data_IF_532739935766
#
_entry.id   IF_532739935766
#
_cell.length_a   1.000
_cell.length_b   1.000
_cell.length_c   1.000
_cell.angle_alpha   90.00
_cell.angle_beta   90.00
_cell.angle_gamma   90.00
#
_symmetry.space_group_name_H-M   'P 1'
#
loop_
_entity.id
_entity.type
_entity.pdbx_description
1 polymer ?
#
# COMPACT_ATOMS: atom_id res chain seq x y z
N UNK A 1 -27.63 4.94 -70.99
CA UNK A 1 -28.82 4.14 -71.12
C UNK A 1 -28.63 2.97 -71.15
N UNK A 2 -29.08 1.73 -70.04
CA UNK A 2 -29.28 0.57 -69.99
C UNK A 2 -29.51 0.55 -68.51
N UNK A 3 -30.43 -0.45 -68.41
CA UNK A 3 -31.11 -0.52 -66.99
C UNK A 3 -30.61 -1.50 -65.68
N UNK A 4 -31.31 -0.84 -64.26
CA UNK A 4 -30.93 -1.47 -63.31
C UNK A 4 -32.06 -2.87 -63.40
N UNK A 5 -31.37 -4.36 -62.91
CA UNK A 5 -32.04 -5.09 -62.16
C UNK A 5 -31.93 -5.39 -60.52
N UNK A 6 -32.87 -5.41 -59.56
CA UNK A 6 -32.79 -5.43 -58.18
C UNK A 6 -33.12 -6.98 -58.07
N UNK A 7 -32.83 -7.71 -56.46
CA UNK A 7 -33.20 -8.72 -56.13
C UNK A 7 -31.51 -9.93 -55.92
N UNK A 8 -30.48 -9.54 -54.75
CA UNK A 8 -31.70 -10.21 -53.62
C UNK A 8 -31.35 -9.98 -52.40
N UNK A 9 -32.40 -9.81 -50.75
CA UNK A 9 -32.17 -9.39 -50.05
C UNK A 9 -32.91 -10.77 -49.34
N UNK A 10 -32.38 -11.46 -48.79
CA UNK A 10 -32.17 -11.94 -47.21
C UNK A 10 -30.96 -13.02 -46.69
N UNK A 11 -30.43 -12.25 -45.12
CA UNK A 11 -30.45 -13.19 -44.46
C UNK A 11 -28.89 -13.94 -44.07
N UNK A 12 -28.05 -13.75 -43.09
CA UNK A 12 -27.61 -13.89 -41.83
C UNK A 12 -27.52 -12.86 -40.68
N UNK A 13 -28.14 -12.79 -40.14
CA UNK A 13 -27.75 -13.36 -38.69
C UNK A 13 -26.24 -13.56 -38.29
N UNK A 14 -26.11 -12.99 -37.17
CA UNK A 14 -25.70 -12.58 -36.18
C UNK A 14 -24.48 -13.03 -35.81
N UNK A 15 -23.06 -12.25 -35.82
CA UNK A 15 -22.25 -11.86 -35.50
C UNK A 15 -21.99 -11.28 -34.14
N UNK A 16 -22.33 -11.41 -33.08
CA UNK A 16 -22.28 -11.28 -31.24
C UNK A 16 -20.64 -10.74 -31.08
N UNK A 17 -20.78 -9.70 -31.59
CA UNK A 17 -18.95 -9.13 -30.71
C UNK A 17 -18.81 -10.09 -29.57
N UNK A 18 -17.71 -9.96 -29.00
CA UNK A 18 -17.31 -10.58 -27.83
C UNK A 18 -17.37 -9.38 -26.80
N UNK A 19 -18.28 -8.94 -26.17
CA UNK A 19 -17.86 -8.33 -24.60
C UNK A 19 -16.88 -8.45 -24.26
N UNK A 20 -16.17 -7.22 -24.57
CA UNK A 20 -14.65 -6.90 -23.65
C UNK A 20 -15.05 -6.73 -22.32
N UNK A 21 -14.91 -7.76 -21.36
CA UNK A 21 -15.21 -7.98 -19.88
C UNK A 21 -14.33 -6.31 -19.35
N UNK A 22 -15.15 -5.45 -18.82
CA UNK A 22 -14.87 -4.18 -17.97
C UNK A 22 -14.24 -4.81 -16.87
N UNK A 23 -13.11 -4.03 -16.57
CA UNK A 23 -12.76 -3.64 -14.94
C UNK A 23 -12.29 -4.56 -14.08
N UNK A 24 -10.92 -5.24 -14.34
CA UNK A 24 -10.43 -5.48 -13.36
C UNK A 24 -9.57 -4.31 -12.68
N UNK A 25 -9.45 -3.77 -11.53
CA UNK A 25 -8.66 -3.17 -11.05
C UNK A 25 -7.67 -3.77 -11.32
N UNK A 26 -5.86 -2.92 -11.32
CA UNK A 26 -4.85 -3.94 -11.62
C UNK A 26 -4.31 -4.40 -9.66
N UNK A 27 -4.35 -5.06 -9.22
CA UNK A 27 -4.18 -5.80 -7.91
C UNK A 27 -5.03 -6.25 -7.45
N UNK A 28 -6.30 -7.32 -7.47
CA UNK A 28 -7.12 -8.05 -6.98
C UNK A 28 -7.37 -9.59 -7.58
N UNK A 29 -7.28 -9.99 -6.76
CA UNK A 29 -6.95 -11.50 -6.92
C UNK A 29 -8.55 -11.75 -7.61
N UNK A 30 -8.78 -12.77 -8.17
CA UNK A 30 -10.13 -12.85 -8.97
C UNK A 30 -11.13 -13.55 -7.79
N UNK A 31 -12.43 -13.86 -7.74
CA UNK A 31 -13.12 -14.32 -6.88
C UNK A 31 -12.32 -15.92 -7.33
N UNK A 32 -12.17 -16.32 -7.72
CA UNK A 32 -11.48 -17.66 -8.11
C UNK A 32 -10.41 -18.01 -7.35
N UNK A 33 -8.93 -17.02 -7.54
CA UNK A 33 -8.12 -17.12 -7.05
C UNK A 33 -8.42 -16.79 -5.62
N UNK A 34 -9.17 -15.95 -4.96
CA UNK A 34 -9.37 -15.61 -3.68
C UNK A 34 -10.04 -17.03 -2.81
N UNK A 35 -10.85 -17.82 -3.73
CA UNK A 35 -11.02 -19.16 -3.28
C UNK A 35 -9.97 -20.58 -3.35
N UNK A 36 -9.25 -20.24 -4.56
CA UNK A 36 -8.14 -20.94 -4.80
C UNK A 36 -7.24 -21.00 -3.31
N UNK A 37 -7.10 -19.60 -3.09
CA UNK A 37 -6.13 -19.58 -1.76
C UNK A 37 -6.67 -19.52 -0.88
N UNK A 38 -7.73 -19.35 -0.45
CA UNK A 38 -8.89 -19.75 1.07
C UNK A 38 -9.05 -21.17 0.66
N UNK A 39 -8.87 -21.99 -0.17
CA UNK A 39 -8.97 -23.97 0.10
C UNK A 39 -7.29 -23.82 -0.29
N UNK A 40 -6.10 -23.07 -0.58
CA UNK A 40 -4.96 -23.63 -0.54
C UNK A 40 -4.28 -23.59 1.06
N UNK A 41 -4.50 -21.94 1.27
CA UNK A 41 -4.62 -21.59 2.63
C UNK A 41 -5.30 -22.64 3.10
N UNK A 42 -6.52 -22.50 3.36
CA UNK A 42 -7.30 -23.68 4.86
C UNK A 42 -7.12 -25.01 4.91
N UNK A 43 -6.52 -25.94 3.75
CA UNK A 43 -5.84 -26.51 4.25
C UNK A 43 -4.85 -27.50 4.69
N UNK A 44 -3.36 -26.88 4.67
CA UNK A 44 -3.01 -27.42 5.21
C UNK A 44 -1.67 -26.45 5.36
N UNK A 45 -1.33 -25.13 4.52
CA UNK A 45 -0.26 -24.15 4.85
C UNK A 45 -1.03 -23.78 6.00
N UNK A 46 -2.18 -22.84 5.98
CA UNK A 46 -2.61 -22.18 6.69
C UNK A 46 -3.54 -22.72 8.06
N UNK A 47 -3.22 -24.39 7.57
CA UNK A 47 -3.98 -25.25 9.13
C UNK A 47 -2.61 -25.12 10.01
N UNK A 48 -1.15 -24.86 9.36
CA UNK A 48 -0.07 -25.06 9.63
C UNK A 48 -0.03 -24.13 10.48
N UNK A 49 -0.14 -22.55 9.71
CA UNK A 49 0.29 -21.51 10.00
C UNK A 49 -0.71 -21.01 11.08
N UNK A 50 -1.78 -21.38 11.22
CA UNK A 50 -3.41 -20.85 12.05
C UNK A 50 -2.90 -22.28 13.02
N UNK A 51 -2.34 -23.25 13.03
CA UNK A 51 -2.16 -24.20 14.52
C UNK A 51 -0.47 -23.70 15.10
N UNK A 52 0.06 -22.70 14.05
CA UNK A 52 1.02 -21.97 15.39
C UNK A 52 0.28 -20.77 15.88
N UNK A 53 -0.59 -20.08 14.86
CA UNK A 53 -1.24 -18.85 15.44
C UNK A 53 -2.15 -18.92 16.65
N UNK A 54 -2.07 -18.51 17.40
CA UNK A 54 -3.31 -18.62 18.45
C UNK A 54 -4.40 -17.82 18.11
N UNK A 55 -5.58 -18.70 17.52
CA UNK A 55 -6.36 -18.03 17.01
C UNK A 55 -7.47 -17.49 17.71
N UNK A 56 -7.12 -15.83 17.86
CA UNK A 56 -8.40 -14.93 18.09
C UNK A 56 -9.04 -14.63 17.15
N UNK A 57 -10.65 -14.28 17.56
CA UNK A 57 -11.56 -14.06 16.97
C UNK A 57 -11.64 -12.72 15.55
N UNK A 58 -12.32 -12.94 14.48
CA UNK A 58 -12.06 -12.11 13.55
C UNK A 58 -12.36 -10.50 14.53
N UNK A 59 -11.00 -9.45 13.85
CA UNK A 59 -11.08 -8.15 14.39
C UNK A 59 -9.78 -8.25 15.54
N UNK A 60 -8.86 -9.02 15.76
CA UNK A 60 -7.62 -8.55 16.78
C UNK A 60 -6.79 -9.18 15.26
N UNK A 61 -5.69 -8.27 15.58
CA UNK A 61 -4.61 -8.37 15.07
C UNK A 61 -3.90 -9.22 14.84
N UNK A 62 -3.73 -10.30 13.82
CA UNK A 62 -2.91 -11.90 13.78
C UNK A 62 -1.26 -11.37 13.81
N UNK A 63 -1.09 -11.13 14.62
CA UNK A 63 0.35 -10.92 14.89
C UNK A 63 0.92 -12.57 16.13
N UNK A 64 1.77 -13.19 15.61
CA UNK A 64 1.97 -14.39 16.34
C UNK A 64 3.50 -14.61 17.08
N UNK A 65 4.01 -12.97 17.33
CA UNK A 65 5.47 -13.33 18.09
C UNK A 65 6.27 -12.89 16.64
N UNK A 66 6.25 -12.87 15.78
CA UNK A 66 7.07 -12.88 14.45
C UNK A 66 6.41 -12.02 13.61
N UNK A 67 5.04 -12.67 12.94
CA UNK A 67 4.93 -12.25 11.75
C UNK A 67 3.60 -11.88 11.83
N UNK A 68 3.14 -10.62 10.64
CA UNK A 68 1.51 -10.58 10.63
C UNK A 68 0.93 -10.98 9.47
N UNK A 69 0.19 -12.17 9.14
CA UNK A 69 -0.89 -12.65 8.23
C UNK A 69 -1.76 -11.88 7.60
N UNK A 70 -1.78 -11.29 6.03
CA UNK A 70 -2.92 -10.72 5.93
C UNK A 70 -4.50 -11.60 5.68
N UNK A 71 -5.62 -10.67 6.07
CA UNK A 71 -6.88 -10.97 5.80
C UNK A 71 -7.46 -12.38 5.11
N UNK A 72 -7.10 -12.51 3.78
CA UNK A 72 -7.08 -13.79 3.16
C UNK A 72 -6.16 -14.69 2.84
N UNK A 73 -4.77 -14.11 3.59
CA UNK A 73 -3.69 -15.67 3.32
C UNK A 73 -2.57 -14.86 1.64
N UNK A 74 -2.75 -13.60 1.58
CA UNK A 74 -2.09 -13.47 0.27
C UNK A 74 -0.74 -12.87 0.57
N UNK A 75 -0.51 -12.22 1.52
CA UNK A 75 0.70 -11.97 2.74
C UNK A 75 1.54 -12.40 3.41
N UNK A 76 2.39 -12.50 4.14
CA UNK A 76 2.98 -12.74 5.28
C UNK A 76 3.55 -11.53 5.33
N UNK A 77 4.03 -10.79 6.62
CA UNK A 77 4.77 -9.77 6.86
C UNK A 77 5.48 -9.83 8.19
N UNK A 78 7.08 -10.25 8.29
CA UNK A 78 7.56 -9.77 9.40
C UNK A 78 7.98 -8.03 9.99
N UNK A 79 7.35 -7.56 10.41
CA UNK A 79 7.50 -6.28 11.79
C UNK A 79 8.99 -6.20 11.39
N UNK A 80 9.26 -5.27 11.26
CA UNK A 80 10.76 -4.48 11.89
C UNK A 80 12.22 -5.32 11.25
N UNK A 81 11.89 -6.68 10.40
CA UNK A 81 13.30 -7.04 9.98
C UNK A 81 13.39 -7.12 8.67
N UNK A 82 12.52 -6.41 7.62
CA UNK A 82 13.24 -6.17 6.80
C UNK A 82 12.75 -7.66 5.30
N UNK A 83 11.90 -8.22 5.91
CA UNK A 83 11.22 -9.80 5.40
C UNK A 83 9.71 -9.18 4.88
N UNK A 84 9.25 -9.87 4.01
CA UNK A 84 7.96 -9.70 3.54
C UNK A 84 7.98 -11.17 2.38
N UNK A 85 6.67 -12.22 2.61
CA UNK A 85 6.55 -13.25 1.53
C UNK A 85 4.86 -13.24 1.16
N UNK A 86 5.03 -13.22 0.19
CA UNK A 86 4.10 -13.33 -0.80
C UNK A 86 3.14 -14.98 -1.10
N UNK A 87 1.81 -15.23 -1.02
CA UNK A 87 1.98 -16.44 -1.35
C UNK A 87 1.72 -16.87 -2.95
N UNK A 88 2.49 -17.66 -3.37
CA UNK A 88 2.13 -18.05 -5.08
C UNK A 88 1.51 -17.76 -5.84
N UNK A 89 0.55 -17.53 -5.25
CA UNK A 89 -0.76 -16.83 -5.88
C UNK A 89 -1.42 -15.57 -6.08
N UNK A 90 -0.49 -14.99 -5.14
CA UNK A 90 -0.94 -13.35 -4.65
C UNK A 90 -0.21 -13.12 -5.82
N UNK A 91 -0.64 -11.20 -6.06
CA UNK A 91 -0.24 -10.45 -7.05
C UNK A 91 1.47 -10.13 -6.60
N UNK A 92 2.50 -10.19 -7.27
CA UNK A 92 3.26 -9.62 -6.78
C UNK A 92 3.41 -8.23 -6.27
N UNK A 93 3.98 -8.03 -5.06
CA UNK A 93 4.45 -6.61 -4.15
C UNK A 93 4.86 -5.88 -5.56
N UNK A 94 4.55 -4.78 -5.25
CA UNK A 94 5.24 -3.49 -5.83
C UNK A 94 6.31 -2.89 -5.49
N UNK A 95 7.06 -2.73 -6.43
CA UNK A 95 8.37 -2.46 -6.17
C UNK A 95 9.39 -3.28 -5.57
N UNK A 96 8.73 -4.36 -5.68
CA UNK A 96 9.84 -6.07 -5.35
C UNK A 96 9.80 -6.90 -6.23
N UNK A 97 10.83 -7.63 -5.79
CA UNK A 97 10.97 -8.83 -6.45
C UNK A 97 11.33 -10.23 -5.72
N UNK A 98 10.72 -11.32 -6.99
CA UNK A 98 11.11 -12.74 -5.73
C UNK A 98 12.54 -12.84 -5.58
N UNK A 99 12.81 -13.54 -4.30
CA UNK A 99 13.88 -13.85 -4.07
C UNK A 99 14.74 -15.29 -4.69
N UNK A 100 13.48 -15.87 -5.07
CA UNK A 100 13.67 -17.31 -5.45
C UNK A 100 13.61 -18.13 -4.03
N UNK A 101 13.89 -17.99 -2.59
CA UNK A 101 13.76 -18.66 -1.09
C UNK A 101 12.05 -18.36 -1.21
N UNK A 102 11.45 -19.61 -0.34
CA UNK A 102 10.46 -19.77 0.24
C UNK A 102 10.66 -20.00 1.69
N UNK A 103 9.65 -19.37 2.23
CA UNK A 103 9.21 -19.13 3.77
C UNK A 103 9.67 -20.55 4.57
N UNK A 104 10.50 -20.26 5.28
CA UNK A 104 11.11 -22.08 5.87
C UNK A 104 9.83 -23.02 6.44
N UNK A 105 8.79 -22.48 7.00
CA UNK A 105 7.69 -22.93 7.05
C UNK A 105 6.50 -23.02 6.28
N UNK A 106 6.84 -22.86 5.43
CA UNK A 106 5.47 -22.87 4.45
C UNK A 106 6.16 -22.78 3.06
N UNK A 107 6.44 -23.37 1.59
CA UNK A 107 6.76 -23.34 -0.07
C UNK A 107 6.21 -22.52 -0.25
N UNK A 108 4.50 -22.47 0.26
CA UNK A 108 3.89 -21.70 -0.82
C UNK A 108 3.78 -20.22 -0.77
N UNK A 109 4.42 -19.92 0.29
CA UNK A 109 5.22 -18.39 0.30
C UNK A 109 6.48 -17.93 -0.55
N UNK A 110 6.92 -17.33 -1.00
CA UNK A 110 7.73 -16.85 -1.65
C UNK A 110 8.36 -15.65 -1.06
N UNK A 111 9.74 -15.05 -0.60
CA UNK A 111 10.05 -14.11 -0.60
C UNK A 111 10.56 -13.06 -0.99
N UNK A 112 10.16 -12.15 -0.84
CA UNK A 112 10.09 -10.86 -1.80
C UNK A 112 10.91 -9.40 -0.96
N UNK A 113 12.08 -9.35 -1.44
CA UNK A 113 12.94 -7.91 -1.31
C UNK A 113 12.65 -6.81 -2.38
N UNK A 114 12.97 -5.75 -1.49
CA UNK A 114 13.02 -4.21 -2.55
C UNK A 114 13.92 -4.96 -4.30
N UNK A 115 13.26 -4.16 -5.51
CA UNK A 115 13.60 -4.54 -6.97
C UNK A 115 14.77 -3.39 -7.23
N UNK A 116 15.12 -2.69 -6.01
CA UNK A 116 15.59 -1.34 -5.97
C UNK A 116 16.23 -0.73 -4.71
N UNK A 117 17.24 -0.42 -5.01
CA UNK A 117 17.67 0.65 -3.86
C UNK A 117 16.66 2.02 -3.29
N UNK A 118 16.50 2.19 -1.87
CA UNK A 118 15.99 3.06 -1.89
C UNK A 118 16.45 4.21 -1.00
N UNK A 119 15.85 5.56 -1.07
CA UNK A 119 17.19 6.45 -0.34
C UNK A 119 16.40 6.70 0.95
N UNK A 120 17.41 6.19 1.91
CA UNK A 120 17.08 6.49 3.60
C UNK A 120 16.14 7.75 3.73
N UNK A 121 15.09 7.77 3.48
CA UNK A 121 14.14 8.88 3.68
C UNK A 121 12.23 8.44 3.69
N UNK A 122 11.90 8.41 4.63
CA UNK A 122 10.45 8.09 4.33
C UNK A 122 9.32 8.48 3.53
N UNK A 123 9.77 9.73 2.84
CA UNK A 123 8.80 10.61 1.81
C UNK A 123 8.97 10.22 0.59
N UNK A 124 10.26 10.30 0.35
CA UNK A 124 11.01 9.81 -0.65
C UNK A 124 10.26 8.10 -1.29
N UNK A 125 11.03 7.54 -0.64
CA UNK A 125 10.56 6.09 -0.44
C UNK A 125 9.10 6.28 -1.43
N UNK A 126 8.07 6.86 -0.06
CA UNK A 126 6.60 6.66 -0.62
C UNK A 126 6.46 6.93 -1.75
N UNK A 127 7.13 8.31 -2.78
CA UNK A 127 7.28 9.13 -3.87
C UNK A 127 7.88 7.91 -4.80
N UNK A 128 8.77 7.19 -4.85
CA UNK A 128 9.31 6.46 -5.65
C UNK A 128 8.40 5.38 -5.79
N UNK A 129 7.71 4.84 -4.46
CA UNK A 129 6.54 3.21 -4.62
C UNK A 129 5.63 4.32 -5.45
N UNK A 130 5.02 5.23 -5.18
CA UNK A 130 4.08 5.85 -5.74
C UNK A 130 3.86 5.96 -7.60
N UNK A 131 5.30 6.08 -7.70
CA UNK A 131 5.92 6.64 -9.17
C UNK A 131 5.87 5.73 -9.95
N UNK A 132 6.79 4.78 -9.00
CA UNK A 132 7.02 2.94 -9.67
C UNK A 132 8.63 2.80 -10.14
N UNK A 133 8.84 3.98 -9.94
CA UNK A 133 10.54 4.52 -10.80
C UNK A 133 11.16 5.35 -9.26
N UNK A 134 12.60 4.71 -9.22
CA UNK A 134 13.64 5.57 -9.02
C UNK A 134 13.57 7.27 -9.29
N UNK A 135 13.50 8.22 -8.09
CA UNK A 135 13.74 9.48 -8.25
C UNK A 135 14.51 10.10 -8.11
N UNK A 136 14.93 11.30 -8.65
CA UNK A 136 15.74 12.16 -8.33
C UNK A 136 15.21 12.89 -6.88
N UNK A 137 15.97 13.76 -5.86
CA UNK A 137 15.85 14.28 -4.70
C UNK A 137 15.37 15.38 -5.52
N UNK A 138 13.89 16.23 -5.33
CA UNK A 138 13.00 17.43 -5.49
C UNK A 138 12.86 16.90 -6.98
N UNK A 139 11.25 17.41 -7.49
CA UNK A 139 11.16 17.52 -8.89
C UNK A 139 9.63 16.47 -9.11
N UNK A 140 9.56 15.35 -8.83
CA UNK A 140 8.44 14.52 -9.05
C UNK A 140 6.99 14.26 -7.81
N UNK A 141 6.37 15.71 -7.41
CA UNK A 141 6.35 15.38 -5.82
C UNK A 141 4.77 14.61 -6.23
N UNK A 142 4.25 14.01 -4.54
CA UNK A 142 2.81 13.57 -4.52
C UNK A 142 1.77 14.71 -4.47
N UNK A 143 0.54 14.40 -4.54
CA UNK A 143 -0.42 15.44 -4.37
C UNK A 143 -1.10 14.57 -3.65
N UNK A 144 -1.92 15.07 -2.21
CA UNK A 144 -2.88 14.85 -1.70
C UNK A 144 -4.38 14.08 -2.54
N UNK A 145 -4.75 12.77 -2.11
CA UNK A 145 -5.40 11.87 -2.90
C UNK A 145 -7.14 12.78 -2.93
N UNK A 146 -7.13 13.24 -3.80
CA UNK A 146 -8.67 13.46 -4.14
C UNK A 146 -8.57 14.88 -4.21
N UNK A 147 -7.54 15.76 -4.34
CA UNK A 147 -7.52 17.14 -3.92
C UNK A 147 -6.81 18.35 -4.89
N UNK A 148 -5.95 17.57 -5.28
CA UNK A 148 -4.94 17.97 -6.28
C UNK A 148 -4.06 19.33 -5.46
N UNK A 149 -3.76 18.31 -4.50
CA UNK A 149 -3.29 19.65 -3.72
C UNK A 149 -1.86 19.21 -3.56
N UNK A 150 -0.39 19.58 -4.00
CA UNK A 150 0.96 19.31 -3.97
C UNK A 150 1.37 18.98 -2.55
N UNK A 151 2.01 17.65 -2.67
CA UNK A 151 2.60 17.38 -0.84
C UNK A 151 3.42 16.75 -1.04
N UNK A 152 5.38 17.39 -0.35
CA UNK A 152 6.52 17.50 -0.28
C UNK A 152 7.10 18.25 -0.68
N UNK A 153 6.66 19.29 -0.76
CA UNK A 153 7.04 21.13 -0.94
C UNK A 153 7.59 21.55 0.30
N UNK A 154 7.54 21.42 1.38
CA UNK A 154 8.20 21.65 2.59
C UNK A 154 6.96 21.54 4.06
N UNK A 155 7.51 21.51 4.98
CA UNK A 155 6.94 21.33 6.31
C UNK A 155 5.70 22.35 6.25
N UNK A 156 5.59 23.52 5.85
CA UNK A 156 4.76 24.58 6.40
C UNK A 156 3.22 24.21 5.15
N UNK A 157 3.65 23.94 3.64
CA UNK A 157 2.56 23.34 2.41
C UNK A 157 2.72 21.71 2.99
N UNK A 158 2.71 20.97 3.77
CA UNK A 158 2.31 19.73 4.32
C UNK A 158 1.10 19.77 5.36
N UNK A 159 1.62 20.86 6.32
CA UNK A 159 1.11 21.02 7.20
C UNK A 159 -0.62 21.90 6.93
N UNK A 160 -0.07 22.60 5.91
CA UNK A 160 -1.28 23.29 5.33
C UNK A 160 -2.56 22.26 4.86
N UNK A 161 -1.93 21.55 3.97
CA UNK A 161 -2.20 20.69 2.78
C UNK A 161 -3.20 19.08 3.69
N UNK A 162 -2.57 19.21 4.57
CA UNK A 162 -3.34 18.07 6.15
C UNK A 162 -4.46 18.86 6.73
N UNK A 163 -4.20 19.99 7.17
CA UNK A 163 -4.91 20.24 7.45
C UNK A 163 -6.62 20.59 6.90
N UNK A 164 -6.13 21.44 5.64
CA UNK A 164 -7.01 21.62 4.69
C UNK A 164 -8.24 19.70 4.37
N UNK A 165 -7.23 19.34 3.85
CA UNK A 165 -7.57 18.25 3.65
C UNK A 165 -8.62 17.20 5.22
N UNK A 166 -7.91 17.27 6.10
CA UNK A 166 -8.88 17.28 7.23
C UNK A 166 -10.20 17.87 7.57
N UNK A 167 -10.55 19.10 7.71
CA UNK A 167 -11.09 20.49 7.88
C UNK A 167 -12.48 19.54 6.47
N UNK A 168 -11.69 19.47 5.20
CA UNK A 168 -13.19 18.86 4.30
C UNK A 168 -13.64 17.71 4.75
N UNK A 169 -12.73 16.55 5.31
CA UNK A 169 -12.88 15.37 5.86
C UNK A 169 -14.00 15.65 6.97
N UNK A 170 -13.95 16.15 7.80
CA UNK A 170 -14.78 16.23 9.02
C UNK A 170 -15.98 16.96 8.60
N UNK A 171 -16.59 17.61 7.42
CA UNK A 171 -17.47 18.26 6.60
C UNK A 171 -18.46 17.02 6.28
N UNK A 172 -17.87 15.61 6.20
CA UNK A 172 -18.13 14.22 5.62
C UNK A 172 -19.01 13.38 6.60
N UNK A 173 -18.81 13.96 8.30
CA UNK A 173 -19.77 13.12 9.28
C UNK A 173 -18.18 11.80 9.44
N UNK A 174 -16.97 11.73 9.32
CA UNK A 174 -16.38 10.63 9.71
C UNK A 174 -16.72 9.54 8.87
N UNK A 175 -16.76 9.50 7.60
CA UNK A 175 -16.44 8.35 6.58
C UNK A 175 -15.41 8.83 5.62
N UNK A 176 -14.93 9.79 6.15
CA UNK A 176 -13.59 10.42 5.27
C UNK A 176 -12.05 9.77 5.24
N UNK A 177 -11.69 9.02 4.01
CA UNK A 177 -10.36 8.96 4.54
C UNK A 177 -9.33 9.42 4.80
N UNK A 178 -9.03 9.80 6.24
CA UNK A 178 -8.31 10.62 7.12
C UNK A 178 -8.55 9.66 8.23
N UNK A 179 -7.15 10.27 8.97
CA UNK A 179 -7.09 9.11 10.46
C UNK A 179 -6.93 7.88 10.41
N UNK A 180 -7.98 7.02 11.38
CA UNK A 180 -7.96 5.79 10.85
C UNK A 180 -8.56 5.36 10.07
N UNK A 181 -9.20 6.23 8.85
CA UNK A 181 -10.21 5.70 8.13
C UNK A 181 -9.13 6.42 6.87
N UNK A 182 -7.70 6.75 6.92
CA UNK A 182 -6.91 6.53 5.35
C UNK A 182 -7.02 4.86 4.82
N UNK A 183 -7.25 4.70 3.41
CA UNK A 183 -7.30 3.86 3.00
C UNK A 183 -6.76 3.91 1.67
N UNK A 184 -5.22 4.13 1.57
CA UNK A 184 -4.48 3.68 0.31
C UNK A 184 -4.64 2.88 -0.66
N UNK A 185 -4.93 2.43 -1.92
CA UNK A 185 -4.66 1.82 -2.80
C UNK A 185 -2.88 1.12 -2.98
N UNK A 186 -2.60 0.61 -3.66
CA UNK A 186 -1.42 -0.10 -4.14
C UNK A 186 -0.97 1.07 -5.06
N UNK A 187 0.17 1.51 -4.69
CA UNK A 187 0.86 2.53 -5.16
C UNK A 187 0.40 3.97 -5.14
N UNK A 188 -0.44 4.49 -3.47
CA UNK A 188 -0.44 5.18 -3.06
C UNK A 188 0.27 4.96 -1.83
N UNK A 189 0.27 6.00 -0.99
CA UNK A 189 0.94 5.73 0.41
C UNK A 189 0.21 6.61 1.58
N UNK A 190 0.37 6.03 2.56
CA UNK A 190 0.12 6.90 4.02
C UNK A 190 0.65 8.15 3.97
N UNK A 191 0.30 9.46 4.69
CA UNK A 191 1.53 10.09 5.29
C UNK A 191 0.65 9.98 6.70
N UNK A 192 2.07 10.62 7.69
CA UNK A 192 0.86 11.33 9.11
C UNK A 192 2.01 12.64 9.46
N UNK A 193 0.86 13.69 9.27
CA UNK A 193 1.86 15.32 9.71
C UNK A 193 1.35 15.42 11.11
N UNK A 194 2.62 16.18 11.52
CA UNK A 194 2.36 16.87 12.57
C UNK A 194 1.96 18.23 12.43
N UNK A 195 0.49 18.55 12.76
CA UNK A 195 -0.01 19.70 12.30
C UNK A 195 0.22 21.10 13.24
N UNK A 196 0.92 20.65 14.40
CA UNK A 196 1.24 22.01 15.20
C UNK A 196 2.91 20.85 15.98
N UNK A 197 3.95 21.40 15.18
CA UNK A 197 5.00 20.44 15.77
C UNK A 197 6.18 21.40 16.73
N UNK A 198 6.37 20.94 17.49
CA UNK A 198 6.88 21.45 18.65
C UNK A 198 8.42 21.96 18.46
N UNK A 199 8.48 22.98 18.47
CA UNK A 199 9.74 23.78 18.13
C UNK A 199 11.10 23.72 19.21
N UNK A 200 10.93 22.73 20.33
CA UNK A 200 12.12 22.45 20.92
C UNK A 200 13.17 21.35 20.48
N UNK A 201 14.42 22.31 20.32
CA UNK A 201 15.94 21.92 19.91
C UNK A 201 16.11 20.80 20.76
N UNK A 202 15.36 20.54 21.88
CA UNK A 202 15.94 19.08 23.17
C UNK A 202 15.21 17.64 22.61
N UNK A 203 14.26 17.72 21.58
CA UNK A 203 13.68 16.24 20.97
C UNK A 203 13.33 17.06 19.44
N UNK A 204 14.09 16.75 18.44
CA UNK A 204 13.80 16.68 16.91
C UNK A 204 12.99 15.26 16.74
N UNK A 205 11.46 16.14 16.22
CA UNK A 205 10.72 15.21 15.85
C UNK A 205 10.40 14.77 14.56
N UNK A 206 10.66 14.58 13.81
CA UNK A 206 10.13 14.08 12.45
C UNK A 206 8.68 14.68 12.22
N UNK A 207 8.60 15.96 10.99
CA UNK A 207 7.54 16.30 10.93
C UNK A 207 5.95 15.68 10.47
N UNK A 208 6.78 14.79 9.98
CA UNK A 208 5.74 13.61 8.92
C UNK A 208 6.44 12.09 9.17
N UNK A 209 5.86 11.48 8.73
CA UNK A 209 6.22 10.15 8.64
C UNK A 209 5.38 9.27 6.96
N UNK A 210 5.64 8.70 6.69
CA UNK A 210 5.21 8.38 4.94
C UNK A 210 5.61 6.70 4.82
N UNK A 211 4.65 6.01 4.12
CA UNK A 211 4.47 4.69 3.88
C UNK A 211 3.95 4.23 2.43
N UNK A 212 4.50 3.92 1.67
CA UNK A 212 3.98 3.35 0.30
C UNK A 212 3.20 2.52 0.50
N UNK A 213 2.44 1.93 0.39
CA UNK A 213 0.91 0.60 -0.17
C UNK A 213 2.04 0.09 -1.49
N UNK A 214 2.68 -1.43 -1.06
CA UNK A 214 3.05 -2.01 -2.29
C UNK A 214 2.29 -3.09 -2.45
N UNK A 215 1.41 -3.61 -1.33
CA UNK A 215 0.57 -4.92 -2.13
C UNK A 215 -1.08 -4.69 -0.82
N UNK A 216 -2.06 -5.49 -1.16
CA UNK A 216 -3.53 -5.46 -0.55
C UNK A 216 -4.17 -6.37 -0.79
N UNK A 217 -4.49 -6.81 0.46
CA UNK A 217 -5.39 -8.10 0.41
C UNK A 217 -6.49 -7.78 1.56
N UNK A 218 -7.59 -7.32 0.68
CA UNK A 218 -8.75 -6.86 1.50
C UNK A 218 -8.66 -5.51 2.06
N UNK A 219 -8.72 -5.61 3.62
CA UNK A 219 -8.81 -4.18 3.65
C UNK A 219 -7.29 -4.31 4.63
N UNK A 220 -6.66 -5.23 4.48
CA UNK A 220 -4.81 -4.86 4.96
C UNK A 220 -4.12 -4.15 3.58
N UNK A 221 -3.02 -3.46 4.07
CA UNK A 221 -2.32 -2.81 3.16
C UNK A 221 -0.78 -3.26 3.73
N UNK A 222 -0.16 -3.81 2.81
CA UNK A 222 1.32 -3.87 2.88
C UNK A 222 2.30 -2.75 2.84
N UNK A 223 3.20 -2.08 3.50
CA UNK A 223 3.81 -1.07 3.18
C UNK A 223 5.17 -1.47 3.09
N UNK A 224 6.52 -0.36 2.32
CA UNK A 224 7.60 -0.78 2.30
C UNK A 224 8.03 1.05 3.07
N UNK A 225 8.60 0.97 3.94
CA UNK A 225 8.96 1.93 5.03
C UNK A 225 10.72 2.88 5.13
N UNK A 226 11.30 2.92 4.46
CA UNK A 226 12.56 3.69 5.14
C UNK A 226 12.25 4.62 6.26
N UNK A 227 13.35 5.03 6.80
CA UNK A 227 13.56 6.00 8.33
C UNK A 227 14.79 6.99 7.37
N UNK A 228 14.06 8.14 7.91
CA UNK A 228 15.48 9.08 7.64
C UNK A 228 16.41 8.55 9.34
N UNK A 229 18.23 9.03 8.61
CA UNK A 229 18.58 8.49 9.95
C UNK A 229 18.28 9.87 11.12
N UNK A 230 18.83 9.32 11.78
CA UNK A 230 18.68 10.48 13.27
C UNK A 230 20.06 11.68 12.86
N UNK A 231 20.77 11.91 12.07
CA UNK A 231 22.20 12.49 11.60
C UNK A 231 22.02 13.21 10.60
N UNK A 232 21.79 12.62 9.61
CA UNK A 232 21.35 13.74 8.62
C UNK A 232 19.74 13.31 7.48
N UNK A 233 18.83 14.46 7.48
CA UNK A 233 17.15 13.78 7.08
C UNK A 233 17.66 14.27 5.04
N UNK A 234 19.25 14.79 4.84
CA UNK A 234 19.35 15.23 2.99
C UNK A 234 20.31 14.05 2.98
N UNK A 235 20.19 12.45 3.95
CA UNK A 235 20.72 11.38 2.88
C UNK A 235 20.89 10.89 2.21
N UNK A 236 21.54 11.04 0.94
CA UNK A 236 20.88 10.60 -0.45
C UNK A 236 21.64 8.60 -0.70
N UNK A 237 22.19 8.10 0.30
CA UNK A 237 22.58 7.07 0.03
C UNK A 237 21.22 5.50 -0.07
N UNK A 238 21.37 5.09 -0.85
CA UNK A 238 20.76 4.23 -1.54
C UNK A 238 20.99 2.78 -0.94
N UNK A 239 20.30 2.34 -0.37
CA UNK A 239 20.50 1.01 0.08
C UNK A 239 21.63 0.84 1.43
N UNK A 240 21.74 2.02 1.67
CA UNK A 240 22.24 1.23 3.45
C UNK A 240 21.89 1.14 4.41
N UNK A 241 20.33 1.25 4.29
CA UNK A 241 19.63 0.37 5.52
C UNK A 241 18.33 -0.50 4.49
N UNK A 242 18.20 -1.76 4.50
CA UNK A 242 17.03 -2.62 4.23
C UNK A 242 16.08 -1.77 4.95
N UNK A 243 14.82 -1.60 4.13
CA UNK A 243 13.45 -1.19 3.91
C UNK A 243 13.11 -2.08 4.66
N UNK A 244 11.79 -1.95 5.79
CA UNK A 244 10.88 -2.35 6.31
C UNK A 244 9.71 -2.41 6.07
N UNK A 245 9.08 -3.64 6.18
CA UNK A 245 8.08 -4.07 5.76
C UNK A 245 6.81 -4.20 6.90
N UNK A 246 5.77 -3.33 6.78
CA UNK A 246 4.54 -3.08 7.58
C UNK A 246 3.29 -3.63 6.90
N UNK A 247 2.72 -3.98 7.96
CA UNK A 247 1.02 -4.04 7.64
C UNK A 247 -0.07 -3.85 8.42
N UNK A 248 -1.09 -3.08 7.75
CA UNK A 248 -1.81 -2.02 8.34
C UNK A 248 -3.22 -2.82 8.00
N UNK A 249 -4.37 -2.43 8.70
CA UNK A 249 -5.76 -2.73 8.75
C UNK A 249 -6.67 -2.76 9.55
N UNK A 250 -7.64 -3.85 9.64
CA UNK A 250 -8.64 -4.08 10.81
C UNK A 250 -8.13 -4.15 11.96
N UNK A 251 -7.77 -3.58 12.73
CA UNK A 251 -6.51 -3.94 14.33
C UNK A 251 -5.75 -3.31 14.11
N UNK A 252 -5.04 -2.67 13.32
CA UNK A 252 -3.82 -1.59 13.13
C UNK A 252 -4.00 -0.88 12.47
N UNK A 253 -4.04 0.58 12.44
CA UNK A 253 -4.48 1.51 11.02
C UNK A 253 -2.94 2.50 11.16
N UNK A 254 -2.57 3.02 10.40
CA UNK A 254 -1.31 3.87 10.14
C UNK A 254 -1.37 4.54 11.18
N UNK A 255 -2.67 5.21 11.95
CA UNK A 255 -2.59 6.42 12.36
C UNK A 255 -2.04 6.42 13.86
N UNK A 256 -3.03 4.79 13.97
CA UNK A 256 -2.98 4.27 15.53
C UNK A 256 -1.52 4.17 15.94
N UNK A 257 -0.61 3.10 14.43
CA UNK A 257 0.45 3.03 15.09
C UNK A 257 1.66 4.23 15.61
N UNK A 258 1.36 4.91 14.45
CA UNK A 258 2.41 6.13 14.26
C UNK A 258 2.38 7.61 16.07
N UNK A 259 0.22 7.89 15.93
CA UNK A 259 0.02 9.06 16.03
C UNK A 259 0.65 9.54 17.76
N UNK A 260 1.10 8.62 18.71
CA UNK A 260 2.07 8.95 19.88
C UNK A 260 3.15 9.34 19.79
N UNK A 261 4.03 9.60 18.50
CA UNK A 261 5.12 9.89 18.05
C UNK A 261 4.46 11.39 17.91
N UNK A 262 3.61 11.90 17.64
CA UNK A 262 3.20 13.19 17.52
C UNK A 262 2.09 14.49 18.01
N UNK A 263 2.30 15.69 18.16
CA UNK A 263 1.33 15.97 19.00
C UNK A 263 0.02 16.35 18.51
N UNK A 264 -0.18 17.10 17.14
CA UNK A 264 -1.44 16.91 16.57
C UNK A 264 -1.16 16.00 15.32
N UNK A 265 -1.61 14.80 15.25
CA UNK A 265 -1.39 13.87 13.93
C UNK A 265 -2.83 13.79 13.58
N UNK A 266 -2.57 14.03 11.67
CA UNK A 266 -3.41 13.96 10.73
C UNK A 266 -2.55 12.83 9.94
N UNK A 267 -3.57 12.05 9.46
CA UNK A 267 -3.13 10.99 8.71
C UNK A 267 -4.04 11.49 7.29
N UNK A 268 -3.06 11.17 6.43
CA UNK A 268 -3.67 11.43 4.65
C UNK A 268 -3.58 10.24 3.48
N UNK A 269 -3.83 10.47 2.51
CA UNK A 269 -3.20 9.63 1.59
C UNK A 269 -2.46 10.76 0.36
N UNK A 270 -1.64 10.22 -0.04
CA UNK A 270 -0.51 10.81 -1.88
C UNK A 270 -1.36 9.92 -2.24
N UNK A 271 -1.17 10.01 -3.56
CA UNK A 271 -1.17 9.77 -4.70
C UNK A 271 0.35 10.28 -6.07
N UNK A 272 -0.19 9.72 -6.91
CA UNK A 272 0.68 10.41 -8.27
C UNK A 272 0.05 11.56 -8.73
N UNK A 273 0.30 12.87 -8.81
CA UNK A 273 0.07 14.14 -9.40
C UNK A 273 0.13 13.87 -10.53
#
# INVERSE_FOLDING_TARGET
MRQRTRTELRQARGASEPEQPSGARPGTLTVDQVRALQRSAGNAATANLMRFSRVSAPGVARSNGKYRLSQNGAYLVEPATGSMYAHKLATAPRSCAATGQSHPKSADYIEYAPSMGFITDCLHTAEEIVHGKSLAQEGDYTKVAGTGEAFGLGEDENIKAAKKYKKEADKLGGKAPVNDGAAPGVGQAFVIVDTTPKKNKSSFRYPYHAAGVIARDGDDAVTMEMFASDEDAMDVDRGSEPPQFQMYGPGLTFHSAWSSHYATPVTIVIEKA
#
